data_IF_746812533544
#
_entry.id   IF_746812533544
#
_cell.length_a   1.000
_cell.length_b   1.000
_cell.length_c   1.000
_cell.angle_alpha   90.00
_cell.angle_beta   90.00
_cell.angle_gamma   90.00
#
_symmetry.space_group_name_H-M   'P 1'
#
loop_
_entity.id
_entity.type
_entity.pdbx_description
1 polymer ?
#
# COMPACT_ATOMS: atom_id res chain seq x y z
N UNK A 1 9.75 -26.77 17.38
CA UNK A 1 10.70 -26.30 16.57
C UNK A 1 10.10 -24.60 16.23
N UNK A 2 10.35 -23.66 16.64
CA UNK A 2 10.21 -22.41 16.26
C UNK A 2 10.78 -22.62 14.58
N UNK A 3 9.55 -22.41 14.34
CA UNK A 3 9.49 -22.25 12.73
C UNK A 3 10.34 -20.55 12.12
N UNK A 4 11.37 -21.00 11.56
CA UNK A 4 11.43 -19.52 10.88
C UNK A 4 10.57 -18.70 10.28
N UNK A 5 10.52 -17.30 10.83
CA UNK A 5 9.57 -17.14 9.72
C UNK A 5 9.45 -16.54 8.56
N UNK A 6 9.21 -17.41 7.69
CA UNK A 6 8.67 -17.61 5.94
C UNK A 6 8.27 -15.90 5.32
N UNK A 7 9.38 -14.85 4.54
CA UNK A 7 8.73 -14.41 3.64
C UNK A 7 7.97 -14.76 2.60
N UNK A 8 6.82 -14.07 1.99
CA UNK A 8 7.34 -13.72 0.21
C UNK A 8 7.91 -13.08 -0.26
N UNK A 9 8.58 -14.23 -1.25
CA UNK A 9 9.74 -14.36 -2.32
C UNK A 9 9.10 -14.07 -3.57
N UNK A 10 10.20 -13.99 -4.45
CA UNK A 10 10.08 -14.14 -5.77
C UNK A 10 9.19 -15.00 -6.46
N UNK A 11 8.93 -16.56 -5.89
CA UNK A 11 8.24 -17.58 -6.30
C UNK A 11 7.15 -17.91 -5.29
N UNK A 12 6.84 -16.93 -4.33
CA UNK A 12 6.06 -17.17 -3.26
C UNK A 12 4.77 -15.96 -3.30
N UNK A 13 4.07 -15.79 -3.71
CA UNK A 13 3.73 -14.87 -3.82
C UNK A 13 2.67 -14.34 -2.12
N UNK A 14 2.60 -15.40 -1.66
CA UNK A 14 1.67 -15.75 -0.24
C UNK A 14 2.46 -16.40 0.46
N UNK A 15 2.32 -16.62 2.29
CA UNK A 15 2.77 -17.28 3.07
C UNK A 15 2.35 -17.84 3.98
N UNK A 16 2.11 -18.81 4.65
CA UNK A 16 1.30 -18.93 6.04
C UNK A 16 2.44 -19.34 7.36
N UNK A 17 2.61 -18.88 8.01
CA UNK A 17 3.54 -18.93 9.37
C UNK A 17 2.36 -19.15 10.41
N UNK A 18 3.37 -20.24 11.25
CA UNK A 18 2.67 -20.53 12.43
C UNK A 18 3.54 -20.00 13.67
N UNK A 19 2.63 -19.42 14.67
CA UNK A 19 3.39 -17.75 15.65
C UNK A 19 2.79 -18.77 16.96
N UNK A 20 4.05 -18.84 17.78
CA UNK A 20 3.72 -19.52 19.27
C UNK A 20 3.34 -17.52 20.07
N UNK A 21 2.15 -18.03 20.34
CA UNK A 21 1.45 -17.22 20.92
C UNK A 21 1.03 -17.00 22.34
N UNK A 22 0.66 -15.88 23.25
CA UNK A 22 -0.04 -15.95 24.55
C UNK A 22 -1.04 -17.23 24.93
N UNK A 23 -1.77 -16.79 23.50
CA UNK A 23 -3.35 -17.87 23.53
C UNK A 23 -2.82 -19.67 22.62
N UNK A 24 -1.82 -20.25 22.34
CA UNK A 24 -1.38 -21.22 21.63
C UNK A 24 -0.66 -20.65 20.59
N UNK A 25 -0.97 -21.56 19.94
CA UNK A 25 -0.46 -21.65 17.96
C UNK A 25 -1.80 -20.91 17.34
N UNK A 26 -1.14 -19.72 16.62
CA UNK A 26 -1.86 -18.86 16.10
C UNK A 26 -1.27 -19.16 14.52
N UNK A 27 -2.17 -18.93 12.93
CA UNK A 27 -1.58 -18.97 11.92
C UNK A 27 -1.73 -17.77 11.27
N UNK A 28 -0.94 -17.14 10.70
CA UNK A 28 -1.38 -15.78 9.57
C UNK A 28 -0.67 -15.92 8.49
N UNK A 29 -1.91 -15.66 7.53
CA UNK A 29 -1.20 -16.13 6.05
C UNK A 29 -0.60 -14.27 5.74
N UNK A 30 0.43 -14.27 5.35
CA UNK A 30 1.10 -12.69 4.58
C UNK A 30 1.04 -13.23 3.12
N UNK A 31 0.24 -11.79 2.72
CA UNK A 31 0.40 -10.95 1.49
C UNK A 31 0.68 -9.85 1.12
N UNK A 32 0.04 -9.48 -0.10
CA UNK A 32 -0.48 -8.01 -0.27
C UNK A 32 -1.50 -7.42 0.40
N UNK A 33 -1.59 -6.36 1.12
CA UNK A 33 -2.50 -5.50 1.64
C UNK A 33 -3.61 -5.18 0.56
N UNK A 34 -3.01 -4.79 -0.16
CA UNK A 34 -3.83 -4.34 -1.50
C UNK A 34 -4.82 -3.28 -0.62
N UNK A 35 -3.68 -2.17 -0.29
CA UNK A 35 -4.13 -0.50 0.58
C UNK A 35 -4.91 0.25 -0.55
N UNK A 36 -6.19 1.03 0.33
CA UNK A 36 -6.92 1.95 -0.30
C UNK A 36 -6.07 3.17 -1.26
N UNK A 37 -4.62 3.42 -0.78
CA UNK A 37 -4.23 4.85 -1.27
C UNK A 37 -2.79 3.96 -1.60
N UNK A 38 -2.14 2.99 -2.12
CA UNK A 38 -1.32 2.02 -2.21
C UNK A 38 0.03 3.02 -3.05
N UNK A 39 0.83 3.33 -1.44
CA UNK A 39 2.24 4.11 -1.54
C UNK A 39 3.31 3.61 -3.14
N UNK A 40 3.35 1.79 -3.05
CA UNK A 40 3.39 0.98 -4.15
C UNK A 40 2.87 2.22 -6.14
N UNK A 41 2.13 2.22 -6.18
CA UNK A 41 1.31 2.60 -6.80
C UNK A 41 1.69 3.93 -7.25
N UNK A 42 1.59 4.49 -6.05
CA UNK A 42 1.96 6.31 -6.22
C UNK A 42 3.53 6.33 -6.84
N UNK A 43 4.55 5.98 -5.88
CA UNK A 43 5.78 5.90 -6.65
C UNK A 43 6.60 4.83 -7.89
N UNK A 44 5.31 4.51 -8.35
CA UNK A 44 5.35 4.11 -9.62
C UNK A 44 5.49 5.10 -10.56
N UNK A 45 6.69 5.76 -11.11
CA UNK A 45 6.57 6.46 -12.29
C UNK A 45 5.92 6.09 -13.91
N UNK A 46 6.03 4.99 -14.22
CA UNK A 46 5.45 4.37 -15.47
C UNK A 46 4.10 3.48 -15.47
N UNK A 47 3.81 3.83 -13.73
CA UNK A 47 2.06 3.15 -13.68
C UNK A 47 2.35 1.89 -13.73
N UNK A 48 3.04 1.17 -14.09
CA UNK A 48 3.21 -0.52 -13.86
C UNK A 48 2.49 -1.11 -12.83
N UNK A 49 2.57 -0.15 -11.20
CA UNK A 49 1.79 -0.86 -10.66
C UNK A 49 0.57 -0.09 -10.59
N UNK A 50 -0.34 -0.84 -10.35
CA UNK A 50 -1.86 -0.31 -10.80
C UNK A 50 -2.34 -0.62 -9.63
N UNK A 51 -3.74 0.44 -8.88
CA UNK A 51 -5.06 0.03 -8.36
C UNK A 51 -6.02 0.15 -9.16
N UNK A 52 -6.54 -1.25 -9.22
CA UNK A 52 -8.00 -1.80 -9.88
C UNK A 52 -9.41 -0.91 -9.07
N UNK A 53 -9.92 -0.59 -10.06
CA UNK A 53 -11.74 -0.31 -9.56
C UNK A 53 -12.33 -1.19 -8.17
N UNK A 54 -12.20 -2.40 -8.73
CA UNK A 54 -12.46 -3.66 -7.91
C UNK A 54 -11.91 -3.93 -6.56
N UNK A 55 -10.98 -3.08 -6.11
CA UNK A 55 -9.87 -2.94 -5.26
C UNK A 55 -8.45 -3.32 -5.35
N UNK A 56 -7.96 -4.67 -6.05
CA UNK A 56 -7.13 -5.32 -6.53
C UNK A 56 -5.80 -4.51 -6.43
N UNK A 57 -4.53 -4.19 -6.20
CA UNK A 57 -3.41 -3.48 -6.54
C UNK A 57 -2.99 -4.90 -7.70
N UNK A 58 -2.69 -4.64 -8.82
CA UNK A 58 -1.88 -5.40 -9.72
C UNK A 58 -0.46 -4.67 -10.20
N UNK A 59 0.41 -5.76 -10.88
CA UNK A 59 1.53 -5.47 -11.37
C UNK A 59 1.31 -5.17 -13.15
N UNK A 60 1.99 -4.66 -14.23
CA UNK A 60 1.65 -4.67 -15.50
C UNK A 60 2.90 -4.21 -15.90
N UNK A 61 3.76 -5.87 -16.17
CA UNK A 61 5.01 -5.81 -16.79
C UNK A 61 5.61 -4.89 -17.77
N UNK A 62 4.45 -4.76 -19.08
CA UNK A 62 5.00 -4.12 -19.93
C UNK A 62 5.25 -2.72 -20.00
N UNK A 63 4.73 -1.87 -18.33
CA UNK A 63 5.44 -0.42 -18.09
C UNK A 63 6.16 -0.50 -17.15
N UNK A 64 6.42 -1.62 -16.80
CA UNK A 64 7.74 -2.13 -16.06
C UNK A 64 9.39 -1.30 -16.30
N UNK A 65 9.52 -0.75 -15.79
CA UNK A 65 11.27 -0.33 -16.05
C UNK A 65 11.95 -0.80 -14.99
N UNK A 66 11.79 -1.65 -13.68
CA UNK A 66 13.02 -2.36 -13.11
C UNK A 66 13.04 -1.61 -12.36
N UNK A 67 12.60 -0.14 -11.21
CA UNK A 67 13.23 0.51 -10.61
C UNK A 67 12.66 -0.02 -9.40
N UNK A 68 12.65 -0.89 -8.92
CA UNK A 68 12.36 -1.59 -7.61
C UNK A 68 11.71 -0.41 -6.58
N UNK A 69 11.35 0.73 -6.70
CA UNK A 69 10.92 1.93 -6.23
C UNK A 69 9.68 1.49 -5.17
N UNK A 70 8.43 0.82 -6.10
CA UNK A 70 7.21 -0.07 -4.99
C UNK A 70 7.98 -0.82 -4.13
N UNK A 71 9.31 -1.34 -3.81
CA UNK A 71 9.94 -2.38 -2.84
C UNK A 71 10.14 -1.45 -1.58
N UNK A 72 10.74 -0.18 -2.12
CA UNK A 72 11.23 0.32 -0.94
C UNK A 72 9.78 1.21 -0.62
N UNK A 73 8.70 1.73 -0.74
CA UNK A 73 7.84 2.65 -0.67
C UNK A 73 6.66 1.83 -0.23
N UNK A 74 6.92 0.43 -0.22
CA UNK A 74 5.94 -0.86 0.77
C UNK A 74 6.11 -0.93 2.26
N UNK A 75 4.87 -0.09 3.04
CA UNK A 75 4.99 -0.42 4.61
C UNK A 75 4.81 -1.54 4.86
N UNK A 76 4.70 -2.61 4.00
CA UNK A 76 4.41 -4.05 4.82
C UNK A 76 5.48 -5.02 4.01
N UNK A 77 6.60 -4.65 3.05
CA UNK A 77 7.52 -5.02 2.43
C UNK A 77 7.25 -6.02 1.11
N UNK A 78 5.77 -6.19 0.75
CA UNK A 78 5.45 -7.01 0.30
C UNK A 78 5.93 -7.61 -1.35
N UNK A 79 6.02 -6.27 -2.11
CA UNK A 79 6.57 -6.61 -3.59
C UNK A 79 8.07 -7.48 -3.96
N UNK A 80 8.53 -8.18 -4.58
CA UNK A 80 9.76 -8.84 -4.62
C UNK A 80 9.73 -8.55 -6.18
N UNK A 81 11.26 -8.54 -6.37
CA UNK A 81 11.75 -8.35 -7.83
C UNK A 81 12.76 -9.88 -7.87
N UNK A 82 12.31 -10.33 -8.90
CA UNK A 82 13.00 -11.49 -9.54
C UNK A 82 14.59 -11.18 -10.05
N UNK A 83 15.33 -11.69 -9.42
CA UNK A 83 16.62 -11.02 -9.38
C UNK A 83 17.66 -12.07 -10.34
N UNK A 84 17.11 -13.08 -10.76
CA UNK A 84 17.75 -14.22 -11.28
C UNK A 84 16.92 -14.40 -13.14
N UNK A 85 16.08 -13.34 -13.47
CA UNK A 85 15.72 -13.19 -15.01
C UNK A 85 16.53 -12.24 -16.12
N UNK A 86 16.35 -12.28 -17.11
CA UNK A 86 17.27 -11.43 -17.99
C UNK A 86 15.74 -10.49 -17.88
N UNK A 87 14.57 -11.06 -17.53
CA UNK A 87 13.21 -9.88 -18.35
C UNK A 87 12.47 -9.78 -16.64
N UNK A 88 13.19 -9.29 -15.11
CA UNK A 88 12.90 -9.39 -14.19
C UNK A 88 10.91 -8.81 -13.82
N UNK A 89 10.53 -9.81 -13.50
CA UNK A 89 9.49 -9.37 -12.76
C UNK A 89 9.40 -8.78 -11.48
N UNK A 90 7.84 -7.83 -11.23
CA UNK A 90 7.35 -7.63 -9.45
C UNK A 90 6.39 -8.86 -9.54
N UNK A 91 6.78 -9.50 -8.19
CA UNK A 91 5.97 -10.34 -7.69
C UNK A 91 5.66 -9.84 -6.43
N UNK A 92 3.94 -10.51 -6.42
CA UNK A 92 3.29 -10.33 -5.48
C UNK A 92 1.79 -11.12 -5.24
N UNK A 93 1.31 -10.89 -4.58
CA UNK A 93 -0.11 -11.34 -4.59
C UNK A 93 -1.20 -10.23 -5.65
N UNK A 94 -1.55 -10.87 -6.70
CA UNK A 94 -2.76 -9.91 -7.22
C UNK A 94 -4.03 -9.89 -6.94
N UNK A 95 -4.97 -10.73 -5.59
CA UNK A 95 -5.68 -11.02 -5.01
C UNK A 95 -6.77 -12.22 -6.52
N UNK A 96 -5.97 -12.86 -7.29
CA UNK A 96 -6.38 -13.03 -7.94
C UNK A 96 -7.57 -12.30 -9.20
N UNK A 97 -6.78 -11.39 -9.57
CA UNK A 97 -7.32 -10.36 -10.34
C UNK A 97 -8.15 -10.60 -11.34
N UNK A 98 -8.02 -11.48 -12.40
CA UNK A 98 -8.70 -12.09 -13.41
C UNK A 98 -9.91 -12.97 -13.19
N UNK A 99 -9.75 -13.44 -12.16
CA UNK A 99 -11.16 -14.43 -11.75
C UNK A 99 -12.04 -13.32 -11.11
N UNK A 100 -11.95 -11.98 -10.31
CA UNK A 100 -12.46 -11.22 -9.93
C UNK A 100 -13.29 -10.65 -10.91
N UNK A 101 -12.49 -10.34 -12.44
CA UNK A 101 -13.09 -9.53 -13.25
C UNK A 101 -14.04 -10.79 -13.61
N UNK A 102 -14.24 -12.30 -13.76
CA UNK A 102 -15.20 -13.00 -14.01
C UNK A 102 -16.03 -13.31 -13.04
N UNK A 103 -16.18 -12.02 -12.55
CA UNK A 103 -17.28 -12.71 -11.37
C UNK A 103 -16.89 -13.43 -10.24
N UNK A 104 -15.56 -14.15 -9.91
CA UNK A 104 -14.84 -15.23 -8.93
C UNK A 104 -14.48 -14.67 -7.62
N UNK A 105 -14.89 -14.92 -7.18
CA UNK A 105 -13.75 -14.56 -5.72
C UNK A 105 -12.52 -15.58 -5.57
N UNK A 106 -11.71 -14.58 -4.98
CA UNK A 106 -10.44 -14.94 -5.20
C UNK A 106 -9.82 -16.66 -4.78
N UNK A 107 -9.36 -17.52 -5.31
CA UNK A 107 -9.17 -18.92 -4.96
C UNK A 107 -8.58 -18.98 -3.57
N UNK A 108 -7.70 -18.44 -2.74
CA UNK A 108 -7.95 -18.85 -1.21
C UNK A 108 -8.54 -18.63 -0.49
N UNK A 109 -9.59 -17.72 -0.95
CA UNK A 109 -10.94 -17.58 0.21
C UNK A 109 -11.95 -18.75 -0.76
N UNK A 110 -12.10 -19.25 -1.94
CA UNK A 110 -12.65 -20.41 -2.03
C UNK A 110 -12.36 -21.51 -1.46
N UNK A 111 -11.45 -21.53 -1.22
CA UNK A 111 -10.13 -23.22 -0.96
C UNK A 111 -10.11 -23.34 0.38
N UNK A 112 -10.82 -22.15 1.19
CA UNK A 112 -10.34 -22.41 2.58
C UNK A 112 -11.36 -22.99 3.43
N UNK A 113 -11.41 -24.35 3.62
CA UNK A 113 -12.37 -25.33 4.35
C UNK A 113 -13.02 -24.51 5.37
N UNK A 114 -12.29 -23.77 6.15
CA UNK A 114 -12.62 -23.42 7.64
C UNK A 114 -13.88 -21.66 7.49
N UNK A 115 -13.61 -21.22 6.39
CA UNK A 115 -13.94 -19.95 5.98
C UNK A 115 -12.87 -18.61 6.95
N UNK A 116 -11.79 -19.60 7.34
CA UNK A 116 -11.13 -18.26 7.73
C UNK A 116 -10.90 -16.91 7.23
N UNK A 117 -10.93 -17.26 5.69
CA UNK A 117 -10.57 -16.11 4.29
C UNK A 117 -12.10 -15.98 3.97
N UNK A 118 -12.43 -14.81 4.47
CA UNK A 118 -14.35 -14.54 3.55
C UNK A 118 -13.66 -13.19 2.40
N UNK A 119 -14.23 -12.85 1.63
CA UNK A 119 -14.39 -12.30 0.15
C UNK A 119 -15.31 -11.64 0.31
N UNK A 120 -15.57 -10.08 0.21
CA UNK A 120 -16.43 -9.47 -0.07
C UNK A 120 -15.90 -7.92 -0.56
N UNK A 121 -17.15 -6.99 -0.56
CA UNK A 121 -16.99 -5.73 -0.05
C UNK A 121 -16.44 -5.00 1.64
N UNK A 122 -15.25 -3.84 1.27
CA UNK A 122 -14.35 -4.12 2.42
C UNK A 122 -15.47 -3.23 3.61
N UNK A 123 -16.56 -2.73 3.20
CA UNK A 123 -17.53 -1.85 4.57
C UNK A 123 -18.33 -3.61 4.86
N UNK A 124 -18.52 -4.15 4.14
CA UNK A 124 -19.49 -5.44 5.01
C UNK A 124 -18.55 -6.10 5.66
N UNK A 125 -16.79 -6.33 5.00
CA UNK A 125 -16.10 -7.37 5.66
C UNK A 125 -15.78 -6.56 6.78
N UNK A 126 -15.36 -5.46 7.11
CA UNK A 126 -15.62 -4.60 8.26
C UNK A 126 -16.39 -4.82 9.34
N UNK A 127 -17.66 -4.62 8.97
CA UNK A 127 -19.29 -4.76 9.59
C UNK A 127 -18.92 -6.32 10.24
N UNK A 128 -18.82 -7.35 9.40
CA UNK A 128 -18.55 -8.48 9.78
C UNK A 128 -17.18 -8.97 10.84
N UNK A 129 -15.85 -8.28 10.68
CA UNK A 129 -15.60 -8.43 11.85
C UNK A 129 -15.24 -7.95 12.91
N UNK A 130 -16.19 -6.72 13.11
CA UNK A 130 -16.91 -6.23 14.47
C UNK A 130 -17.81 -6.88 15.06
N UNK A 131 -18.99 -7.90 14.11
CA UNK A 131 -19.74 -8.50 14.75
C UNK A 131 -19.37 -10.03 15.25
N UNK A 132 -18.05 -10.20 14.59
CA UNK A 132 -17.47 -11.64 15.52
C UNK A 132 -16.56 -11.40 16.82
N UNK A 133 -16.01 -10.05 16.37
CA UNK A 133 -15.60 -9.15 17.68
C UNK A 133 -16.75 -9.11 18.79
N UNK A 134 -17.28 -8.56 18.85
CA UNK A 134 -18.39 -8.03 19.66
C UNK A 134 -18.99 -9.18 20.13
N UNK A 135 -19.16 -10.72 18.85
CA UNK A 135 -20.08 -11.58 19.54
C UNK A 135 -19.09 -12.34 20.79
N UNK A 136 -17.42 -12.69 20.42
CA UNK A 136 -17.14 -13.43 21.34
C UNK A 136 -15.49 -12.48 21.86
N UNK A 137 -15.50 -11.76 22.55
CA UNK A 137 -14.97 -10.66 23.48
C UNK A 137 -13.55 -11.56 23.87
N UNK A 138 -13.74 -12.43 24.18
CA UNK A 138 -12.39 -13.28 24.81
C UNK A 138 -11.79 -13.92 24.17
N UNK A 139 -12.35 -14.42 22.59
CA UNK A 139 -11.71 -14.87 21.51
C UNK A 139 -10.98 -13.33 20.97
N UNK A 140 -11.65 -12.95 20.59
CA UNK A 140 -10.83 -11.77 19.87
C UNK A 140 -10.30 -10.61 20.24
N UNK A 141 -9.00 -10.42 20.00
CA UNK A 141 -8.51 -8.91 20.04
C UNK A 141 -9.28 -8.10 19.61
N UNK A 142 -9.96 -6.92 20.54
CA UNK A 142 -10.68 -5.72 20.25
C UNK A 142 -9.75 -4.50 19.01
N UNK A 143 -9.30 -5.25 17.46
CA UNK A 143 -8.51 -4.51 16.77
C UNK A 143 -9.07 -5.33 14.97
N UNK A 144 -9.49 -4.42 14.35
CA UNK A 144 -9.00 -4.66 13.17
C UNK A 144 -7.99 -4.25 12.47
N UNK A 145 -6.98 -5.36 12.10
CA UNK A 145 -5.45 -5.13 11.80
C UNK A 145 -6.11 -4.54 10.11
N UNK A 146 -6.30 -3.20 9.71
CA UNK A 146 -5.83 -2.80 8.08
C UNK A 146 -6.84 -1.82 7.89
N UNK A 147 -8.02 -1.73 9.11
CA UNK A 147 -8.51 -0.72 9.02
C UNK A 147 -8.17 0.88 8.55
N UNK A 148 -7.31 1.34 9.51
CA UNK A 148 -6.54 2.03 9.57
C UNK A 148 -5.08 2.73 8.95
N UNK A 149 -4.70 1.43 9.55
CA UNK A 149 -2.98 1.38 8.95
C UNK A 149 -2.80 1.89 7.19
N UNK A 150 -1.29 2.58 7.27
CA UNK A 150 -1.08 3.27 5.93
C UNK A 150 -2.51 4.05 5.05
N UNK A 151 -3.78 4.75 6.19
CA UNK A 151 -4.68 4.86 4.88
C UNK A 151 -5.27 3.75 4.71
N UNK A 152 -5.78 2.62 5.37
CA UNK A 152 -6.86 1.29 5.43
C UNK A 152 -6.24 0.74 4.12
N UNK A 153 -6.46 -0.72 4.65
CA UNK A 153 -6.26 -1.74 3.45
C UNK A 153 -7.33 -2.57 2.73
N UNK A 154 -7.35 -3.32 1.39
CA UNK A 154 -7.81 -4.27 0.65
C UNK A 154 -7.73 -5.43 1.92
N UNK A 155 -7.12 -6.06 2.63
CA UNK A 155 -6.65 -7.39 3.18
C UNK A 155 -6.76 -6.72 4.85
N UNK A 156 -7.88 -7.34 4.97
CA UNK A 156 -8.18 -7.10 6.71
C UNK A 156 -7.89 -8.38 7.85
N UNK A 157 -7.41 -8.00 8.71
CA UNK A 157 -6.95 -9.29 9.73
C UNK A 157 -8.15 -8.83 11.30
N UNK A 158 -8.47 -10.05 11.66
CA UNK A 158 -8.59 -10.24 12.91
C UNK A 158 -8.29 -11.41 13.78
N UNK A 159 -7.88 -11.29 14.83
CA UNK A 159 -6.95 -12.16 15.97
C UNK A 159 -7.05 -12.63 17.09
N UNK A 160 -7.07 -13.37 17.66
CA UNK A 160 -6.96 -13.74 18.98
C UNK A 160 -5.65 -13.01 20.26
N UNK A 161 -5.35 -12.44 19.56
CA UNK A 161 -3.69 -11.97 20.35
C UNK A 161 -3.47 -10.31 19.49
N UNK A 162 -2.51 -9.53 20.31
CA UNK A 162 -2.15 -8.83 19.40
C UNK A 162 -1.45 -8.63 18.39
N UNK A 163 -1.64 -8.10 17.36
CA UNK A 163 -0.74 -8.27 15.91
C UNK A 163 0.47 -8.01 16.26
N UNK A 164 1.27 -7.25 17.31
CA UNK A 164 2.53 -7.32 17.12
C UNK A 164 2.96 -8.89 17.70
N UNK A 165 2.38 -10.09 18.52
CA UNK A 165 2.85 -11.29 18.86
C UNK A 165 3.08 -11.86 17.34
N UNK A 166 2.11 -11.36 16.41
CA UNK A 166 2.38 -12.14 14.68
C UNK A 166 2.70 -11.98 14.20
N UNK A 167 4.12 -10.92 14.91
CA UNK A 167 4.91 -9.93 13.65
C UNK A 167 4.72 -9.19 12.75
N UNK A 168 3.41 -8.66 12.83
CA UNK A 168 2.71 -7.27 12.41
C UNK A 168 3.34 -6.17 12.57
N UNK A 169 3.46 -5.25 11.49
CA UNK A 169 3.85 -3.90 11.88
C UNK A 169 2.59 -2.70 12.56
N UNK A 170 2.55 -2.63 13.93
CA UNK A 170 1.23 -1.53 14.36
C UNK A 170 1.73 -0.48 14.74
N UNK A 171 3.09 -0.01 14.82
CA UNK A 171 3.24 1.62 14.42
C UNK A 171 3.22 2.11 13.14
N UNK A 172 2.52 1.72 12.00
CA UNK A 172 2.03 1.85 10.87
C UNK A 172 0.91 3.66 11.37
N UNK A 173 1.31 4.95 10.82
CA UNK A 173 0.46 5.78 10.64
C UNK A 173 -1.06 5.37 10.02
N UNK A 174 -2.01 6.21 10.60
CA UNK A 174 -3.37 6.23 10.16
C UNK A 174 -3.54 6.51 8.29
N UNK A 175 -3.34 7.96 8.11
CA UNK A 175 -2.83 8.58 7.20
C UNK A 175 -2.22 7.32 6.21
N UNK A 176 -2.52 7.71 4.90
CA UNK A 176 -2.25 7.11 3.56
C UNK A 176 -0.54 7.80 3.15
N UNK A 177 0.55 6.98 3.04
CA UNK A 177 1.87 7.38 2.99
C UNK A 177 2.03 9.00 1.65
N UNK A 178 1.24 8.07 0.52
CA UNK A 178 1.12 9.14 -0.24
C UNK A 178 0.53 11.02 0.01
N UNK A 179 -0.63 10.56 1.25
CA UNK A 179 -1.22 12.20 1.61
C UNK A 179 0.26 13.14 2.26
N UNK A 180 0.91 12.48 2.33
CA UNK A 180 2.09 13.48 3.17
C UNK A 180 2.82 13.98 2.28
N UNK A 181 2.81 13.81 1.30
CA UNK A 181 3.55 14.12 0.11
C UNK A 181 2.97 15.46 -0.91
N UNK A 182 1.19 14.81 -0.64
CA UNK A 182 0.10 15.63 -1.84
C UNK A 182 -0.09 16.69 -1.69
N UNK A 183 0.27 17.45 -0.11
CA UNK A 183 0.46 19.04 -0.65
C UNK A 183 1.65 19.59 -1.30
N UNK A 184 2.47 19.00 -1.10
CA UNK A 184 3.93 20.15 -1.83
C UNK A 184 3.91 19.30 -3.29
N UNK A 185 3.34 18.27 -3.69
CA UNK A 185 3.15 18.47 -5.22
C UNK A 185 1.92 19.48 -5.95
N UNK A 186 0.94 19.66 -4.90
CA UNK A 186 0.42 20.31 -5.21
C UNK A 186 0.59 22.00 -5.35
N UNK A 187 1.79 22.09 -4.41
CA UNK A 187 2.48 23.62 -4.78
C UNK A 187 3.15 23.88 -6.18
N UNK A 188 3.67 22.70 -6.41
CA UNK A 188 4.95 22.79 -7.41
C UNK A 188 4.28 23.54 -9.06
N UNK A 189 3.41 23.22 -9.40
CA UNK A 189 2.81 23.91 -10.29
C UNK A 189 3.02 25.61 -9.94
N UNK A 190 2.03 25.63 -9.17
CA UNK A 190 1.94 27.48 -8.85
C UNK A 190 3.30 27.69 -8.38
N UNK A 191 4.44 27.39 -8.02
CA UNK A 191 6.00 27.89 -8.02
C UNK A 191 6.17 28.00 -9.20
N UNK A 192 5.97 26.91 -10.14
CA UNK A 192 6.78 27.35 -11.30
C UNK A 192 6.36 28.18 -12.34
N UNK A 193 4.71 28.64 -11.97
CA UNK A 193 4.23 30.07 -12.50
C UNK A 193 4.71 31.17 -12.09
N UNK A 194 4.38 31.09 -10.17
CA UNK A 194 4.22 32.69 -10.24
C UNK A 194 5.79 32.98 -9.71
N UNK A 195 7.22 31.89 -9.52
CA UNK A 195 8.16 32.72 -9.86
C UNK A 195 8.82 33.42 -10.64
N UNK A 196 8.87 32.50 -11.57
CA UNK A 196 9.32 33.32 -13.29
C UNK A 196 8.29 34.52 -12.80
N UNK A 197 6.92 34.50 -12.84
CA UNK A 197 6.16 36.32 -12.45
C UNK A 197 7.36 37.20 -11.86
N UNK A 198 7.19 36.60 -10.66
CA UNK A 198 7.87 37.56 -9.42
C UNK A 198 9.44 38.22 -10.39
N UNK A 199 9.86 37.11 -11.00
CA UNK A 199 11.56 37.44 -10.89
C UNK A 199 11.47 38.36 -12.13
N UNK A 200 10.75 38.05 -13.26
CA UNK A 200 9.97 39.03 -14.70
C UNK A 200 9.85 40.33 -14.03
N UNK A 201 8.75 40.39 -12.96
CA UNK A 201 8.07 41.67 -12.81
C UNK A 201 9.17 42.57 -11.89
N UNK A 202 10.11 41.95 -11.07
CA UNK A 202 11.77 42.69 -10.39
C UNK A 202 12.64 42.76 -11.12
N UNK A 203 13.37 42.25 -12.29
CA UNK A 203 13.99 42.60 -13.17
C UNK A 203 13.45 43.72 -14.37
N UNK A 204 11.94 43.91 -14.35
CA UNK A 204 11.36 44.66 -15.30
C UNK A 204 11.72 46.31 -14.27
N UNK A 205 11.00 46.06 -12.89
CA UNK A 205 11.13 47.09 -11.93
C UNK A 205 12.54 47.70 -12.26
N UNK A 206 13.59 46.77 -11.68
CA UNK A 206 14.89 47.70 -11.70
C UNK A 206 15.68 48.26 -13.13
N UNK A 207 15.04 47.53 -14.36
CA UNK A 207 16.11 48.09 -15.46
C UNK A 207 14.93 49.31 -15.53
N UNK A 208 13.75 49.48 -15.32
CA UNK A 208 13.15 50.90 -15.42
C UNK A 208 13.88 52.02 -14.32
N UNK A 209 14.48 51.50 -12.99
CA UNK A 209 14.98 52.41 -12.31
C UNK A 209 16.66 52.90 -13.31
N UNK A 210 17.04 52.02 -13.62
CA UNK A 210 18.39 52.19 -14.27
C UNK A 210 18.20 53.49 -15.68
N UNK A 211 17.37 53.14 -16.32
CA UNK A 211 17.01 54.20 -17.41
C UNK A 211 16.68 55.44 -16.92
N UNK A 212 16.20 55.75 -15.75
CA UNK A 212 15.93 56.94 -14.79
C UNK A 212 17.19 57.79 -14.32
N UNK A 213 17.99 57.05 -14.08
CA UNK A 213 19.39 57.64 -13.53
C UNK A 213 20.49 58.07 -14.33
N UNK A 214 20.26 57.17 -15.97
CA UNK A 214 20.87 57.94 -17.22
C UNK A 214 20.09 58.73 -17.70
N UNK A 215 18.93 59.51 -17.48
CA UNK A 215 18.68 60.63 -18.25
C UNK A 215 18.87 61.90 -17.01
N UNK A 216 19.00 61.58 -15.93
CA UNK A 216 19.65 62.59 -15.33
C UNK A 216 21.01 63.30 -15.05
N UNK A 217 22.14 62.49 -16.26
CA UNK A 217 23.09 62.84 -16.35
C UNK A 217 23.54 64.06 -17.25
#
# INVERSE_FOLDING_TARGET
>A
VAGTERKADETRRTVINAYQTSKGEVYLKRQCMHCNDPACTAACLTKAMFKNTEGPVTWRGKKCMGCRYCMVSCPFDVPKFEYHSPNPKIEKCDMCFDRIQEGLMPACAEQCPTEAIVFGTRRELIAEARRRINADPALYYDHIYGEHEAGGTGYLYISPVPFEELGLNTTLQKSSYPALTKGFLYAVPSIFVLWPALLLGLHQATKNNDHKEDENE
#
